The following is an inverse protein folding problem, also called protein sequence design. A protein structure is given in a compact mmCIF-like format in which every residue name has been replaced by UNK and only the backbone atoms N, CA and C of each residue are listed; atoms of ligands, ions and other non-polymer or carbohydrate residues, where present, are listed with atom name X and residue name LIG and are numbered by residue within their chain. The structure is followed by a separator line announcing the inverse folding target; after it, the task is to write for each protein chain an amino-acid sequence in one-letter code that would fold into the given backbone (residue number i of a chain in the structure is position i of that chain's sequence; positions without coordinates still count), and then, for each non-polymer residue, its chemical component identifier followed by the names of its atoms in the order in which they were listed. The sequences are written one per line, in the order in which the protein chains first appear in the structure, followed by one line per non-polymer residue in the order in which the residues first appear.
data_IF_025920642383
#
_entry.id   IF_025920642383
#
_cell.length_a   1.000
_cell.length_b   1.000
_cell.length_c   1.000
_cell.angle_alpha   90.00
_cell.angle_beta   90.00
_cell.angle_gamma   90.00
#
_symmetry.space_group_name_H-M   'P 1'
#
loop_
_entity.id
_entity.type
_entity.pdbx_description
1 polymer ?
#
# COMPACT_ATOMS: atom_id res chain seq x y z
N UNK A 1 -36.52 -17.54 -25.60
CA UNK A 1 -34.89 -17.30 -25.14
C UNK A 1 -34.31 -15.98 -24.98
N UNK A 2 -34.67 -15.23 -26.30
CA UNK A 2 -34.50 -14.06 -26.10
C UNK A 2 -34.30 -12.67 -24.91
N UNK A 3 -35.71 -13.14 -23.84
CA UNK A 3 -36.45 -12.42 -22.93
C UNK A 3 -35.30 -13.05 -21.59
N UNK A 4 -34.41 -14.12 -21.66
CA UNK A 4 -34.29 -15.18 -20.67
C UNK A 4 -32.43 -14.35 -20.46
N UNK A 5 -31.77 -14.11 -21.53
CA UNK A 5 -30.99 -13.66 -21.70
C UNK A 5 -30.38 -12.28 -21.43
N UNK A 6 -31.63 -11.52 -22.32
CA UNK A 6 -31.78 -10.47 -21.28
C UNK A 6 -31.84 -9.82 -19.94
N UNK A 7 -32.89 -10.98 -19.28
CA UNK A 7 -32.73 -11.17 -18.28
C UNK A 7 -31.38 -11.23 -17.29
N UNK A 8 -31.04 -11.99 -17.77
CA UNK A 8 -29.45 -12.96 -17.04
C UNK A 8 -28.69 -11.76 -17.40
N UNK A 9 -28.67 -10.82 -18.68
CA UNK A 9 -27.58 -10.14 -18.75
C UNK A 9 -27.58 -8.73 -17.76
N UNK A 10 -29.41 -8.34 -17.67
CA UNK A 10 -29.63 -7.31 -16.76
C UNK A 10 -29.08 -7.72 -15.31
N UNK A 11 -29.01 -8.80 -14.80
CA UNK A 11 -29.02 -9.43 -13.14
C UNK A 11 -27.34 -9.22 -13.24
N UNK A 12 -26.44 -9.27 -14.19
CA UNK A 12 -25.37 -9.42 -14.32
C UNK A 12 -24.51 -8.35 -14.07
N UNK A 13 -25.29 -7.35 -14.64
CA UNK A 13 -25.05 -6.21 -14.80
C UNK A 13 -25.22 -5.28 -13.06
N UNK A 14 -25.94 -5.89 -12.62
CA UNK A 14 -26.13 -5.21 -10.94
C UNK A 14 -25.00 -5.99 -10.11
N UNK A 15 -24.25 -6.96 -10.68
CA UNK A 15 -23.33 -7.17 -9.76
C UNK A 15 -22.05 -7.02 -9.88
N UNK A 16 -21.92 -5.43 -10.34
CA UNK A 16 -20.24 -4.72 -10.29
C UNK A 16 -20.24 -4.23 -9.37
N UNK A 17 -19.36 -4.69 -8.96
CA UNK A 17 -18.44 -4.26 -7.33
C UNK A 17 -18.21 -2.62 -7.20
N UNK A 18 -18.63 -1.89 -6.57
CA UNK A 18 -18.25 -0.79 -6.37
C UNK A 18 -16.50 -0.33 -6.60
N UNK A 19 -15.33 0.32 -7.16
CA UNK A 19 -13.76 0.31 -7.12
C UNK A 19 -13.98 1.25 -5.94
N UNK A 20 -12.68 1.45 -4.97
CA UNK A 20 -12.39 2.04 -4.62
C UNK A 20 -10.92 2.39 -3.91
N UNK A 21 -10.32 3.52 -4.22
CA UNK A 21 -8.79 3.71 -4.32
C UNK A 21 -8.11 3.74 -2.92
N UNK A 22 -6.96 2.31 -2.77
CA UNK A 22 -6.38 2.74 -1.19
C UNK A 22 -5.98 3.93 -0.80
N UNK A 23 -6.28 3.99 0.47
CA UNK A 23 -5.45 5.20 1.36
C UNK A 23 -4.65 4.50 2.20
N UNK A 24 -3.61 4.92 2.10
CA UNK A 24 -1.80 4.82 1.88
C UNK A 24 -1.19 5.89 3.51
N UNK A 25 -1.20 4.94 4.54
CA UNK A 25 -0.14 5.75 5.53
C UNK A 25 1.06 4.68 6.01
N UNK A 26 2.13 5.24 5.74
CA UNK A 26 3.52 4.81 6.32
C UNK A 26 4.12 5.18 7.77
N UNK A 27 4.43 4.66 8.43
CA UNK A 27 4.62 5.26 9.79
C UNK A 27 5.55 4.54 10.53
N UNK A 28 6.81 4.82 11.60
CA UNK A 28 7.34 3.69 12.62
C UNK A 28 6.60 3.87 13.88
N UNK A 29 6.69 2.00 14.37
CA UNK A 29 6.01 1.52 15.19
C UNK A 29 7.00 2.66 16.63
N UNK A 30 8.06 3.27 16.62
CA UNK A 30 8.70 3.88 17.37
C UNK A 30 9.05 5.52 16.97
N UNK A 31 9.43 6.29 18.21
CA UNK A 31 10.26 7.59 17.17
C UNK A 31 11.50 7.18 16.47
N UNK A 32 11.86 7.82 15.50
CA UNK A 32 13.03 7.65 14.73
C UNK A 32 14.19 7.57 15.56
N UNK A 33 14.65 7.07 16.38
CA UNK A 33 16.04 6.89 16.58
C UNK A 33 17.50 6.45 16.12
N UNK A 34 18.50 7.44 15.92
CA UNK A 34 19.29 6.43 15.15
C UNK A 34 20.45 5.07 15.76
N UNK A 35 20.54 4.25 15.27
CA UNK A 35 21.11 3.17 15.79
C UNK A 35 20.29 2.31 16.59
N UNK A 36 18.96 2.39 16.87
CA UNK A 36 18.07 2.08 17.54
C UNK A 36 17.07 0.77 16.60
N UNK A 37 16.50 -0.36 16.78
CA UNK A 37 15.90 -1.07 16.26
C UNK A 37 14.34 -0.86 16.00
N UNK A 38 13.88 -0.71 15.22
CA UNK A 38 12.26 0.22 14.79
C UNK A 38 11.69 -0.87 13.60
N UNK A 39 10.76 -0.71 13.64
CA UNK A 39 9.62 -1.50 12.66
C UNK A 39 8.99 -0.55 11.63
N UNK A 40 9.63 -0.73 10.42
CA UNK A 40 8.34 0.50 9.32
C UNK A 40 7.21 -0.38 8.98
N UNK A 41 6.19 0.66 9.14
CA UNK A 41 4.43 0.00 8.80
C UNK A 41 4.06 0.42 7.28
N UNK A 42 3.69 0.26 6.83
CA UNK A 42 2.69 0.61 5.84
C UNK A 42 0.74 -0.03 5.70
N UNK A 43 0.13 1.06 6.33
CA UNK A 43 -0.98 0.39 6.39
C UNK A 43 -1.78 0.94 5.36
N UNK A 44 -2.48 -0.01 4.49
CA UNK A 44 -3.56 0.41 3.23
C UNK A 44 -4.77 0.34 3.78
N UNK A 45 -5.35 1.03 3.77
CA UNK A 45 -7.73 0.78 3.66
C UNK A 45 -7.86 1.60 3.09
N UNK A 46 -9.11 1.01 2.90
CA UNK A 46 -10.24 1.71 2.21
C UNK A 46 -10.10 1.06 0.59
N UNK A 47 -10.03 0.36 0.02
CA UNK A 47 -10.02 -0.56 -1.03
C UNK A 47 -10.72 -1.37 -1.66
N UNK A 48 -11.06 -1.22 -2.59
CA UNK A 48 -12.22 -2.43 -3.30
C UNK A 48 -12.13 -2.26 -4.64
N UNK A 49 -11.46 -3.70 -5.26
CA UNK A 49 -11.60 -5.13 -5.05
C UNK A 49 -10.14 -5.25 -4.20
N UNK A 50 -10.59 -6.44 -3.23
CA UNK A 50 -9.15 -7.05 -2.28
C UNK A 50 -7.87 -7.47 -2.89
N UNK A 51 -7.58 -7.19 -4.15
CA UNK A 51 -6.71 -8.05 -5.42
C UNK A 51 -5.55 -6.50 -5.42
N UNK A 52 -4.65 -6.39 -4.49
CA UNK A 52 -3.34 -5.79 -4.08
C UNK A 52 -2.24 -5.84 -3.82
N UNK A 53 -0.98 -5.10 -4.40
CA UNK A 53 -0.15 -5.68 -3.95
C UNK A 53 0.56 -4.35 -3.60
N UNK A 54 1.41 -4.48 -2.39
CA UNK A 54 1.94 -3.77 -1.17
C UNK A 54 3.77 -4.05 -1.01
N UNK A 55 4.45 -3.40 -1.81
CA UNK A 55 5.98 -3.35 -2.06
C UNK A 55 6.67 -2.28 -0.77
N UNK A 56 7.38 -2.50 0.13
CA UNK A 56 7.95 -1.65 0.74
C UNK A 56 9.75 -1.61 -0.06
N UNK A 57 9.89 -0.21 -0.28
CA UNK A 57 11.18 -0.33 -1.77
C UNK A 57 12.25 0.37 -0.55
N UNK A 58 13.26 0.58 -0.81
CA UNK A 58 14.54 1.29 -0.03
C UNK A 58 15.55 1.95 -1.20
N UNK A 59 15.80 2.67 -1.82
CA UNK A 59 16.49 3.27 -2.32
C UNK A 59 15.88 2.41 -4.33
N UNK A 60 14.91 2.26 -4.27
CA UNK A 60 14.10 1.36 -5.34
C UNK A 60 14.00 -0.08 -5.48
N UNK A 61 14.95 -0.28 -4.42
CA UNK A 61 14.74 -1.53 -4.17
C UNK A 61 13.92 -2.65 -3.20
N UNK A 62 13.37 -3.34 -3.59
CA UNK A 62 12.12 -4.10 -2.48
C UNK A 62 13.33 -4.67 -1.23
N UNK A 63 12.81 -4.47 0.13
CA UNK A 63 13.15 -5.16 1.06
C UNK A 63 13.29 -6.16 1.40
N UNK A 64 14.11 -6.74 1.51
CA UNK A 64 14.01 -8.02 1.99
C UNK A 64 13.28 -8.29 3.66
N UNK A 65 12.66 -9.45 3.63
CA UNK A 65 12.06 -9.72 4.75
C UNK A 65 10.76 -8.85 5.32
N UNK A 66 10.40 -8.55 4.25
CA UNK A 66 8.79 -7.98 4.57
C UNK A 66 7.83 -8.69 4.93
N UNK A 67 6.99 -8.29 5.90
CA UNK A 67 5.81 -9.43 5.99
C UNK A 67 4.88 -8.90 5.72
N UNK A 68 3.12 -8.99 5.35
CA UNK A 68 1.75 -9.03 5.43
C UNK A 68 0.85 -9.47 6.07
N UNK A 69 0.07 -8.41 6.64
CA UNK A 69 -1.27 -9.05 7.30
C UNK A 69 -2.05 -10.17 6.11
N UNK A 70 -2.66 -10.82 7.05
CA UNK A 70 -3.50 -11.21 5.98
C UNK A 70 -4.82 -10.14 6.11
N UNK A 71 -5.47 -10.49 4.98
CA UNK A 71 -7.03 -9.44 4.51
C UNK A 71 -7.79 -9.31 5.65
N UNK A 72 -8.20 -8.05 5.97
CA UNK A 72 -9.30 -8.22 7.05
C UNK A 72 -10.16 -7.22 6.37
N UNK A 73 -11.21 -6.36 6.85
CA UNK A 73 -12.20 -5.15 6.52
C UNK A 73 -12.64 -4.80 7.85
N UNK A 74 -12.83 -3.62 7.66
CA UNK A 74 -13.77 -2.37 8.49
C UNK A 74 -15.26 -2.30 8.12
N UNK A 75 -15.95 -1.58 8.66
CA UNK A 75 -17.01 -2.05 8.81
C UNK A 75 -17.48 -0.68 7.22
N UNK A 76 -18.48 -1.02 6.38
CA UNK A 76 -18.80 -0.79 4.82
C UNK A 76 -18.20 -1.67 3.86
N UNK A 77 -17.50 -2.82 4.18
CA UNK A 77 -17.24 -3.81 3.31
C UNK A 77 -15.99 -2.97 2.81
N UNK A 78 -15.06 -2.62 3.42
CA UNK A 78 -13.94 -1.78 2.90
C UNK A 78 -12.51 -2.80 3.40
N UNK A 79 -11.85 -3.15 2.40
CA UNK A 79 -10.53 -4.03 3.01
C UNK A 79 -9.25 -2.62 3.45
N UNK A 80 -8.60 -3.89 4.48
CA UNK A 80 -7.16 -3.10 5.08
C UNK A 80 -6.20 -4.11 4.98
N UNK A 81 -4.75 -4.02 4.42
CA UNK A 81 -3.87 -4.71 4.93
C UNK A 81 -2.53 -3.80 6.02
N UNK A 82 -1.65 -4.80 6.12
CA UNK A 82 -0.62 -4.20 6.28
C UNK A 82 0.64 -4.74 6.22
N UNK A 83 1.62 -4.37 6.05
CA UNK A 83 2.85 -4.69 5.36
C UNK A 83 4.11 -3.87 6.20
N UNK A 84 4.62 -5.01 6.66
CA UNK A 84 5.67 -4.41 7.57
C UNK A 84 7.43 -4.75 7.44
N UNK A 85 8.09 -4.24 8.11
CA UNK A 85 9.47 -4.73 8.22
C UNK A 85 10.13 -4.45 9.01
N UNK A 86 10.83 -5.41 9.81
CA UNK A 86 12.46 -4.65 10.54
C UNK A 86 13.24 -3.78 9.97
N UNK A 87 13.95 -2.85 10.68
CA UNK A 87 14.65 -1.77 10.19
C UNK A 87 15.45 -1.43 11.49
N UNK A 88 17.10 -0.51 10.87
CA UNK A 88 17.23 0.10 12.04
C UNK A 88 17.80 1.62 11.26
N UNK A 89 17.05 2.66 11.81
CA UNK A 89 17.11 4.04 10.90
C UNK A 89 19.37 4.45 11.40
N UNK A 90 19.50 4.50 10.32
CA UNK A 90 20.86 5.21 10.14
C UNK A 90 21.00 6.71 9.63
N UNK A 91 22.12 7.38 10.45
CA UNK A 91 22.21 8.56 10.20
C UNK A 91 22.73 8.77 8.59
N UNK A 92 22.06 8.44 7.62
CA UNK A 92 22.76 9.13 6.53
C UNK A 92 22.38 10.59 5.86
N UNK A 93 23.58 11.08 5.83
CA UNK A 93 23.45 12.59 5.11
C UNK A 93 22.43 12.38 4.00
N UNK A 94 21.91 13.17 3.71
CA UNK A 94 20.14 13.21 2.87
C UNK A 94 21.24 12.88 1.44
N UNK A 95 21.00 11.83 0.72
CA UNK A 95 22.01 11.71 -1.05
C UNK A 95 20.62 11.97 -1.76
N UNK A 96 20.41 12.89 -2.27
CA UNK A 96 19.44 13.36 -2.76
C UNK A 96 19.54 12.76 -4.23
N UNK A 97 18.92 11.05 -4.02
CA UNK A 97 18.79 10.97 -5.38
C UNK A 97 17.57 11.06 -6.45
N UNK A 98 17.79 11.83 -7.20
CA UNK A 98 17.02 12.35 -8.52
C UNK A 98 16.71 11.35 -8.95
N UNK A 99 15.14 10.47 -8.82
CA UNK A 99 14.43 9.53 -10.20
C UNK A 99 14.21 10.63 -10.88
N UNK A 100 14.22 10.19 -11.94
CA UNK A 100 13.89 10.80 -13.35
C UNK A 100 12.62 10.76 -13.72
N UNK A 101 11.67 11.90 -14.13
CA UNK A 101 10.38 11.93 -13.95
C UNK A 101 10.17 11.57 -15.47
N UNK A 102 9.37 10.39 -15.14
CA UNK A 102 8.32 9.76 -15.98
C UNK A 102 7.18 10.01 -15.41
N UNK A 103 6.22 10.89 -16.17
CA UNK A 103 4.52 11.62 -15.90
C UNK A 103 3.66 10.53 -15.67
N UNK A 104 3.46 9.91 -14.48
CA UNK A 104 2.28 9.36 -14.22
C UNK A 104 2.10 8.59 -12.78
N UNK A 105 1.54 9.63 -11.51
CA UNK A 105 0.72 9.11 -10.61
C UNK A 105 1.90 10.53 -9.69
N UNK A 106 1.00 10.91 -8.37
CA UNK A 106 2.33 11.94 -7.44
C UNK A 106 2.50 10.63 -6.46
N UNK A 107 3.99 10.38 -6.70
CA UNK A 107 4.41 9.13 -6.21
C UNK A 107 4.46 9.67 -4.70
N UNK A 108 4.17 9.26 -3.46
CA UNK A 108 4.71 9.64 -1.91
C UNK A 108 5.84 9.23 -1.67
N UNK A 109 6.88 9.49 -2.23
CA UNK A 109 8.66 9.11 -2.17
C UNK A 109 9.13 10.17 -1.07
N UNK A 110 8.69 10.84 -0.34
CA UNK A 110 9.72 12.13 -0.20
C UNK A 110 9.68 11.80 1.53
N UNK A 111 9.01 11.20 2.57
CA UNK A 111 9.46 11.16 3.92
C UNK A 111 9.93 10.04 4.45
N UNK A 112 10.22 8.60 3.81
CA UNK A 112 10.31 7.50 3.86
C UNK A 112 11.20 6.47 3.89
N UNK A 113 12.41 7.17 2.69
CA UNK A 113 13.72 7.02 2.63
C UNK A 113 14.69 7.81 3.43
N UNK A 114 13.64 9.17 4.34
CA UNK A 114 14.50 9.96 5.96
C UNK A 114 14.30 9.53 6.81
N UNK A 115 14.17 7.84 6.82
CA UNK A 115 13.87 7.43 8.41
C UNK A 115 14.72 5.77 7.90
N UNK A 116 14.75 5.28 7.03
CA UNK A 116 15.61 4.17 7.09
C UNK A 116 17.29 4.27 6.68
#
# INVERSE_FOLDING_TARGET
MLKLVAALVLLSASCLAKTSDPKVQVYSRNPGEYGKPNVLICYVSGFHPPDITIELLKNGQEIPGSHQTDLAFEQGWQFHLTKYVDFNPQNLTCEHTTVPENNSSPKLHTCFDFMM
#
